data_IF_821736266399
#
_entry.id   IF_821736266399
#
_cell.length_a   1.000
_cell.length_b   1.000
_cell.length_c   1.000
_cell.angle_alpha   90.00
_cell.angle_beta   90.00
_cell.angle_gamma   90.00
#
_symmetry.space_group_name_H-M   'P 1'
#
loop_
_entity.id
_entity.type
_entity.pdbx_description
1 polymer ?
#
# COMPACT_ATOMS: atom_id res chain seq x y z
N UNK A 1 -25.51 -10.17 -3.31
CA UNK A 1 -24.48 -9.77 -2.38
C UNK A 1 -23.52 -8.92 -3.14
N UNK A 2 -23.67 -7.78 -3.65
CA UNK A 2 -22.56 -6.79 -4.44
C UNK A 2 -22.65 -5.32 -3.66
N UNK A 3 -22.34 -4.94 -2.77
CA UNK A 3 -22.52 -3.60 -2.30
C UNK A 3 -21.48 -3.08 -1.13
N UNK A 4 -20.36 -3.96 -0.85
CA UNK A 4 -19.34 -3.54 0.06
C UNK A 4 -17.64 -3.10 -1.16
N UNK A 5 -18.08 -3.00 -2.21
CA UNK A 5 -16.80 -2.43 -3.12
C UNK A 5 -16.74 -1.25 -2.84
N UNK A 6 -17.76 -0.20 -3.03
CA UNK A 6 -18.43 0.90 -2.67
C UNK A 6 -17.73 2.17 -2.23
N UNK A 7 -17.62 2.18 -0.47
CA UNK A 7 -17.62 2.89 0.65
C UNK A 7 -15.86 3.53 0.35
N UNK A 8 -14.87 2.63 0.24
CA UNK A 8 -13.78 3.14 0.26
C UNK A 8 -13.28 4.32 -0.74
N UNK A 9 -13.68 4.07 -1.83
CA UNK A 9 -13.51 5.05 -2.66
C UNK A 9 -14.12 6.27 -2.97
N UNK A 10 -15.08 6.43 -1.72
CA UNK A 10 -15.89 8.00 -1.39
C UNK A 10 -15.00 8.37 -0.47
N UNK A 11 -14.23 8.04 0.54
CA UNK A 11 -13.71 8.89 1.76
C UNK A 11 -12.60 9.29 0.57
N UNK A 12 -11.66 8.86 0.14
CA UNK A 12 -10.73 9.03 -0.47
C UNK A 12 -11.38 10.03 -1.42
N UNK A 13 -12.38 10.38 -2.12
CA UNK A 13 -12.60 11.40 -2.68
C UNK A 13 -13.01 12.96 -2.13
N UNK A 14 -12.70 12.67 -0.99
CA UNK A 14 -13.29 13.84 0.45
C UNK A 14 -12.34 15.42 -0.21
N UNK A 15 -11.28 15.13 -0.85
CA UNK A 15 -10.84 16.75 -0.91
C UNK A 15 -11.10 17.09 -2.29
N UNK A 16 -12.05 17.67 -3.16
CA UNK A 16 -12.10 18.48 -4.21
C UNK A 16 -11.24 19.67 -4.29
N UNK A 17 -10.28 19.69 -4.18
CA UNK A 17 -9.05 20.92 -3.73
C UNK A 17 -8.56 20.97 -4.87
N UNK A 18 -8.89 22.35 -6.11
CA UNK A 18 -7.84 22.17 -7.52
C UNK A 18 -6.46 21.99 -7.36
N UNK A 19 -5.60 22.08 -5.98
CA UNK A 19 -4.72 21.72 -5.57
C UNK A 19 -4.54 19.90 -6.06
N UNK A 20 -5.25 19.10 -5.79
CA UNK A 20 -5.51 17.84 -5.44
C UNK A 20 -4.90 17.05 -6.51
N UNK A 21 -5.95 17.70 -7.43
CA UNK A 21 -5.79 17.16 -9.42
C UNK A 21 -4.48 17.69 -10.20
N UNK A 22 -3.92 18.49 -9.78
CA UNK A 22 -2.94 19.02 -10.00
C UNK A 22 -1.66 18.33 -9.52
N UNK A 23 -1.82 17.78 -7.96
CA UNK A 23 -0.94 16.79 -7.42
C UNK A 23 -1.09 15.67 -8.26
N UNK A 24 -1.90 14.93 -8.41
CA UNK A 24 -2.37 13.87 -9.21
C UNK A 24 -2.03 13.65 -10.06
N UNK A 25 -2.25 14.43 -11.40
CA UNK A 25 -1.54 15.12 -12.74
C UNK A 25 -0.08 14.64 -12.64
N UNK A 26 0.35 15.22 -11.45
CA UNK A 26 1.97 14.85 -11.46
C UNK A 26 2.31 13.85 -11.27
N UNK A 27 1.64 13.49 -10.40
CA UNK A 27 2.17 11.62 -9.71
C UNK A 27 1.82 11.19 -10.79
N UNK A 28 0.99 10.67 -11.48
CA UNK A 28 0.86 10.08 -12.85
C UNK A 28 1.55 10.30 -14.15
N UNK A 29 2.26 12.00 -13.90
CA UNK A 29 3.49 11.73 -14.94
C UNK A 29 4.73 11.61 -14.84
N UNK A 30 5.06 12.19 -13.19
CA UNK A 30 6.03 11.50 -12.61
C UNK A 30 6.27 9.89 -12.26
N UNK A 31 5.50 9.23 -11.91
CA UNK A 31 5.41 7.77 -12.20
C UNK A 31 5.52 7.18 -13.60
N UNK A 32 5.06 7.58 -14.52
CA UNK A 32 5.10 6.98 -16.01
C UNK A 32 6.64 6.88 -16.26
N UNK A 33 7.05 5.94 -16.94
CA UNK A 33 8.22 5.23 -17.47
C UNK A 33 9.03 6.35 -18.74
N UNK A 34 7.56 6.83 -19.45
CA UNK A 34 8.14 8.38 -20.50
C UNK A 34 8.81 9.20 -20.14
N UNK A 35 8.37 9.21 -18.55
CA UNK A 35 9.16 11.02 -17.97
C UNK A 35 10.04 10.63 -17.47
N UNK A 36 10.41 9.52 -17.22
CA UNK A 36 12.15 9.21 -16.86
C UNK A 36 12.94 9.03 -18.23
N UNK A 37 12.44 8.86 -19.46
CA UNK A 37 12.98 8.47 -20.77
C UNK A 37 13.20 10.26 -21.24
N UNK A 38 12.24 11.29 -20.75
CA UNK A 38 12.51 12.24 -20.96
C UNK A 38 13.35 13.28 -20.16
N UNK A 39 13.68 12.93 -18.99
CA UNK A 39 14.54 13.57 -18.38
C UNK A 39 16.29 13.12 -18.97
N UNK A 40 15.99 11.71 -19.03
CA UNK A 40 17.53 11.60 -19.49
C UNK A 40 18.21 11.97 -21.07
N UNK A 41 17.05 12.20 -22.30
CA UNK A 41 16.94 12.81 -23.22
C UNK A 41 17.36 14.28 -22.93
N UNK A 42 16.22 15.05 -22.25
CA UNK A 42 16.81 16.47 -21.79
C UNK A 42 18.14 16.95 -21.26
N UNK A 43 18.82 15.46 -20.43
CA UNK A 43 19.86 15.94 -19.55
C UNK A 43 21.30 15.87 -21.31
N UNK A 44 21.08 14.67 -21.32
CA UNK A 44 21.92 14.42 -23.00
C UNK A 44 21.82 15.45 -23.94
N UNK A 45 20.77 16.16 -24.37
CA UNK A 45 20.54 16.97 -24.91
C UNK A 45 21.41 18.16 -24.66
N UNK A 46 21.28 18.22 -23.61
CA UNK A 46 21.41 19.79 -22.86
C UNK A 46 23.58 19.84 -22.54
N UNK A 47 23.83 18.67 -22.17
CA UNK A 47 25.55 18.32 -22.50
C UNK A 47 25.59 18.65 -23.52
N UNK A 48 25.18 17.59 -24.55
CA UNK A 48 25.67 17.46 -25.86
C UNK A 48 25.73 19.09 -26.38
N UNK A 49 24.59 19.71 -26.49
CA UNK A 49 24.67 21.35 -26.93
C UNK A 49 25.36 22.33 -26.51
N UNK A 50 26.35 21.52 -24.90
CA UNK A 50 26.71 23.14 -24.42
C UNK A 50 28.58 22.31 -24.46
N UNK A 51 28.57 20.98 -25.25
CA UNK A 51 29.55 20.74 -25.54
C UNK A 51 29.99 20.75 -27.42
N UNK A 52 29.47 21.22 -27.66
CA UNK A 52 29.15 21.77 -29.33
C UNK A 52 30.14 23.13 -28.90
N UNK A 53 31.32 23.23 -29.65
CA UNK A 53 32.27 24.36 -30.07
C UNK A 53 31.74 25.69 -30.50
N UNK A 54 30.71 25.41 -31.12
CA UNK A 54 30.38 26.45 -31.83
C UNK A 54 29.24 27.54 -31.53
N UNK A 55 28.68 26.90 -30.10
CA UNK A 55 28.29 28.35 -29.50
C UNK A 55 29.18 28.39 -28.14
N UNK A 56 28.93 29.66 -27.79
CA UNK A 56 29.50 30.17 -26.31
C UNK A 56 28.74 29.31 -25.17
N UNK A 57 29.95 28.81 -24.33
CA UNK A 57 29.35 27.82 -22.98
C UNK A 57 28.27 28.53 -22.42
N UNK A 58 27.14 28.35 -22.46
CA UNK A 58 26.25 29.03 -21.71
C UNK A 58 26.32 28.82 -20.49
N UNK A 59 26.90 26.98 -20.10
CA UNK A 59 26.87 26.20 -19.14
C UNK A 59 28.46 25.83 -18.86
N UNK A 60 29.92 26.13 -18.23
CA UNK A 60 30.84 25.81 -18.77
C UNK A 60 30.60 24.40 -17.81
N UNK A 61 31.03 23.39 -18.05
CA UNK A 61 31.60 22.23 -16.88
C UNK A 61 32.38 22.76 -15.85
N UNK A 62 31.31 22.75 -14.73
CA UNK A 62 30.52 21.22 -14.04
C UNK A 62 29.18 21.63 -14.16
N UNK A 63 28.84 22.18 -15.13
CA UNK A 63 27.16 22.53 -15.42
C UNK A 63 26.46 23.44 -14.12
N UNK A 64 26.76 24.23 -13.53
CA UNK A 64 26.16 25.23 -12.35
C UNK A 64 24.30 25.45 -12.17
N UNK A 65 24.27 25.54 -14.09
CA UNK A 65 22.53 26.16 -14.10
C UNK A 65 22.14 24.60 -13.92
N UNK A 66 22.31 23.28 -14.69
CA UNK A 66 21.59 22.12 -15.04
C UNK A 66 21.56 21.93 -13.56
N UNK A 67 22.53 21.99 -12.72
CA UNK A 67 22.57 21.71 -10.75
C UNK A 67 21.38 22.29 -10.30
N UNK A 68 21.60 23.03 -10.50
CA UNK A 68 20.81 24.14 -9.81
C UNK A 68 18.95 23.83 -10.03
N UNK A 69 19.03 24.07 -10.97
CA UNK A 69 17.59 23.24 -11.61
C UNK A 69 17.41 21.94 -11.27
N UNK A 70 18.17 21.08 -11.57
CA UNK A 70 18.04 19.78 -10.69
C UNK A 70 17.64 19.11 -9.15
N UNK A 71 18.48 20.43 -8.81
CA UNK A 71 18.31 20.12 -6.97
C UNK A 71 17.12 20.67 -6.44
N UNK A 72 16.47 21.69 -7.46
CA UNK A 72 14.67 22.48 -7.10
C UNK A 72 13.55 21.69 -7.48
N UNK A 73 13.98 21.05 -8.34
CA UNK A 73 13.30 19.89 -9.49
C UNK A 73 13.05 18.73 -8.38
N UNK A 74 14.58 18.04 -7.61
CA UNK A 74 14.45 16.95 -6.61
C UNK A 74 14.06 17.36 -5.30
N UNK A 75 13.45 18.53 -4.91
CA UNK A 75 12.87 18.83 -3.57
C UNK A 75 11.31 18.52 -3.76
N UNK A 76 11.12 19.07 -5.19
CA UNK A 76 9.60 19.16 -5.43
C UNK A 76 9.28 17.58 -5.23
N UNK A 77 10.10 17.01 -5.92
CA UNK A 77 10.08 15.44 -6.02
C UNK A 77 9.65 14.73 -4.93
N UNK A 78 10.78 15.14 -4.10
CA UNK A 78 10.23 14.35 -2.42
C UNK A 78 9.39 14.78 -1.23
N UNK A 79 9.15 16.07 -1.69
CA UNK A 79 8.21 16.38 -0.95
C UNK A 79 6.42 15.86 -1.86
N UNK A 80 6.62 15.83 -2.85
CA UNK A 80 5.18 14.87 -3.68
C UNK A 80 5.22 13.24 -3.17
N UNK A 81 6.41 12.90 -3.70
CA UNK A 81 6.36 11.49 -2.77
C UNK A 81 6.50 11.10 -1.26
N UNK A 82 6.70 12.03 -0.34
CA UNK A 82 6.39 12.28 0.87
C UNK A 82 4.61 11.95 1.28
N UNK A 83 4.21 13.49 0.20
CA UNK A 83 2.57 13.56 0.40
C UNK A 83 1.85 12.13 0.32
N UNK A 84 2.34 11.65 -0.93
CA UNK A 84 1.59 9.93 -1.47
C UNK A 84 2.25 9.24 -0.58
N UNK A 85 3.21 8.94 0.35
CA UNK A 85 3.54 7.93 1.15
C UNK A 85 2.66 8.18 2.51
N UNK A 86 2.61 9.82 2.45
CA UNK A 86 1.66 9.80 4.07
C UNK A 86 -0.23 9.34 3.62
N UNK A 87 -0.21 9.54 2.46
CA UNK A 87 -1.76 9.22 1.84
C UNK A 87 -2.05 8.03 2.32
N UNK A 88 -1.03 7.07 1.58
CA UNK A 88 -0.63 5.81 1.14
C UNK A 88 -0.91 4.96 2.32
N UNK A 89 0.00 5.00 3.20
CA UNK A 89 0.03 4.34 5.14
C UNK A 89 -1.65 4.65 6.10
N UNK A 90 -1.97 6.24 5.33
CA UNK A 90 -3.50 6.22 6.29
C UNK A 90 -4.45 5.18 5.40
N UNK A 91 -4.38 5.01 4.34
CA UNK A 91 -5.42 4.07 3.59
C UNK A 91 -5.04 2.43 4.13
N UNK A 92 -3.39 2.42 3.77
CA UNK A 92 -2.98 0.74 4.66
C UNK A 92 -2.96 0.49 5.89
N UNK A 93 -3.30 1.55 6.68
CA UNK A 93 -3.80 1.29 8.36
C UNK A 93 -5.40 1.02 8.23
N UNK A 94 -6.57 1.81 7.64
CA UNK A 94 -7.43 1.47 7.03
C UNK A 94 -7.71 0.07 6.94
N UNK A 95 -7.17 -0.44 5.89
CA UNK A 95 -7.23 -1.69 4.90
C UNK A 95 -7.33 -2.78 5.91
N UNK A 96 -5.85 -2.40 6.50
CA UNK A 96 -5.33 -3.68 7.72
C UNK A 96 -6.14 -3.99 8.75
N UNK A 97 -6.84 -2.79 9.49
CA UNK A 97 -7.79 -2.82 10.47
C UNK A 97 -9.09 -3.53 10.02
N UNK A 98 -9.54 -3.03 8.74
CA UNK A 98 -10.98 -3.96 8.60
C UNK A 98 -10.57 -5.56 8.31
N UNK A 99 -9.36 -6.16 7.10
CA UNK A 99 -8.68 -6.94 6.77
C UNK A 99 -8.70 -7.85 8.20
N UNK A 100 -8.08 -7.51 8.88
CA UNK A 100 -8.19 -7.93 10.66
C UNK A 100 -9.92 -8.34 11.45
N UNK A 101 -10.75 -7.34 10.74
CA UNK A 101 -11.96 -7.94 11.75
C UNK A 101 -12.55 -8.72 10.77
N UNK A 102 -12.36 -8.45 9.55
CA UNK A 102 -12.99 -9.97 8.25
C UNK A 102 -12.31 -10.82 8.78
N UNK A 103 -11.11 -11.04 9.07
CA UNK A 103 -10.37 -12.42 9.68
C UNK A 103 -10.78 -13.09 10.92
N UNK A 104 -11.20 -12.46 11.36
CA UNK A 104 -11.47 -12.32 12.93
C UNK A 104 -13.19 -13.30 12.86
N UNK A 105 -14.05 -12.22 12.17
CA UNK A 105 -15.46 -12.84 12.09
C UNK A 105 -15.55 -14.45 11.15
N UNK A 106 -14.18 -14.35 10.06
CA UNK A 106 -13.65 -15.75 9.29
C UNK A 106 -13.80 -16.91 10.18
N UNK A 107 -12.66 -16.91 11.13
CA UNK A 107 -12.57 -17.38 12.12
C UNK A 107 -13.33 -17.89 12.69
N UNK A 108 -14.37 -17.23 13.51
CA UNK A 108 -15.57 -17.56 14.30
C UNK A 108 -16.36 -18.41 13.63
N UNK A 109 -16.77 -18.17 11.88
CA UNK A 109 -17.43 -19.02 10.66
C UNK A 109 -16.86 -19.92 11.06
N UNK A 110 -15.88 -20.25 10.74
CA UNK A 110 -15.31 -21.70 10.41
C UNK A 110 -15.69 -22.37 11.81
N UNK A 111 -14.91 -22.04 13.07
CA UNK A 111 -15.22 -22.44 14.20
C UNK A 111 -16.92 -22.81 14.40
N UNK A 112 -17.45 -22.03 14.17
CA UNK A 112 -18.80 -22.65 13.97
C UNK A 112 -19.41 -23.46 13.33
N UNK A 113 -18.45 -23.80 12.09
CA UNK A 113 -18.82 -24.84 11.05
C UNK A 113 -18.39 -25.96 11.29
N UNK A 114 -17.33 -25.73 12.24
CA UNK A 114 -16.20 -27.49 12.52
C UNK A 114 -17.09 -27.66 13.29
N UNK A 115 -17.68 -27.11 14.16
CA UNK A 115 -18.70 -27.58 15.56
C UNK A 115 -19.59 -28.23 14.69
N UNK A 116 -20.22 -27.65 14.17
CA UNK A 116 -21.30 -28.42 13.41
C UNK A 116 -21.13 -29.66 12.56
N UNK A 117 -20.15 -29.57 11.92
CA UNK A 117 -19.99 -30.68 11.49
C UNK A 117 -19.37 -31.86 12.20
N UNK A 118 -18.50 -31.60 13.46
CA UNK A 118 -18.29 -32.44 14.43
C UNK A 118 -20.05 -32.86 14.67
N UNK A 119 -20.28 -32.02 15.28
CA UNK A 119 -22.17 -32.80 16.25
C UNK A 119 -22.90 -33.77 14.74
N UNK A 120 -22.77 -33.01 13.40
CA UNK A 120 -23.26 -34.10 12.50
C UNK A 120 -23.04 -35.30 12.39
N UNK A 121 -21.21 -35.56 12.44
CA UNK A 121 -20.61 -36.48 12.02
C UNK A 121 -20.97 -37.44 13.76
N UNK A 122 -20.83 -36.98 15.07
CA UNK A 122 -21.14 -37.85 16.24
C UNK A 122 -22.77 -38.29 16.07
N UNK A 123 -23.74 -37.92 15.17
CA UNK A 123 -24.55 -38.20 15.28
C UNK A 123 -25.18 -39.26 14.50
N UNK A 124 -24.16 -39.18 13.05
CA UNK A 124 -24.44 -40.41 12.36
C UNK A 124 -23.35 -41.43 12.70
N UNK A 125 -22.87 -41.24 14.04
CA UNK A 125 -21.81 -42.76 14.41
C UNK A 125 -21.08 -43.26 13.52
N UNK A 126 -20.49 -42.28 12.73
CA UNK A 126 -19.32 -42.29 11.76
C UNK A 126 -18.00 -42.27 12.71
N UNK A 127 -17.76 -43.48 13.46
CA UNK A 127 -16.47 -43.79 14.22
C UNK A 127 -15.03 -42.76 13.88
N UNK A 128 -15.59 -42.14 13.54
CA UNK A 128 -13.61 -41.35 12.76
C UNK A 128 -13.51 -41.16 14.06
N UNK A 129 -11.67 -41.25 13.72
CA UNK A 129 -10.57 -41.02 15.01
C UNK A 129 -10.09 -39.69 15.00
N UNK A 130 -11.13 -38.88 14.86
CA UNK A 130 -11.06 -37.01 15.23
C UNK A 130 -11.72 -37.04 16.72
N UNK A 131 -10.27 -37.61 17.88
CA UNK A 131 -10.77 -37.37 19.06
C UNK A 131 -10.92 -36.22 19.31
N UNK A 132 -11.98 -35.03 20.24
CA UNK A 132 -11.89 -34.58 21.17
C UNK A 132 -10.83 -33.24 21.43
N UNK A 133 -10.31 -33.93 21.24
CA UNK A 133 -8.47 -32.88 21.28
C UNK A 133 -8.15 -32.75 20.28
N UNK A 134 -8.49 -33.40 18.72
CA UNK A 134 -7.83 -32.64 17.56
C UNK A 134 -9.03 -31.48 17.29
N UNK A 135 -10.14 -31.43 17.57
CA UNK A 135 -10.82 -30.18 17.48
C UNK A 135 -10.98 -29.21 18.26
N UNK A 136 -9.99 -29.82 19.31
CA UNK A 136 -9.73 -28.24 20.32
C UNK A 136 -8.29 -27.67 19.97
N UNK A 137 -7.64 -28.90 19.29
CA UNK A 137 -6.51 -28.16 19.01
C UNK A 137 -6.80 -27.25 17.47
N UNK A 138 -7.42 -27.75 16.81
CA UNK A 138 -7.89 -27.13 15.43
C UNK A 138 -8.31 -25.70 15.49
N UNK A 139 -9.42 -25.43 16.78
CA UNK A 139 -10.04 -24.52 17.39
C UNK A 139 -8.43 -23.23 17.36
N UNK A 140 -7.68 -23.85 18.24
CA UNK A 140 -6.99 -23.17 18.90
C UNK A 140 -6.07 -22.73 18.05
N UNK A 141 -5.70 -23.05 17.22
CA UNK A 141 -4.30 -22.61 15.67
C UNK A 141 -5.39 -21.62 15.10
N UNK A 142 -6.72 -21.69 14.72
CA UNK A 142 -6.99 -21.04 14.12
C UNK A 142 -7.66 -20.07 14.86
N UNK A 143 -7.27 -19.30 16.19
CA UNK A 143 -7.40 -18.23 17.11
C UNK A 143 -6.50 -16.66 16.69
N UNK A 144 -7.27 -15.83 15.88
CA UNK A 144 -6.49 -15.12 15.83
C UNK A 144 -6.19 -14.40 16.87
N UNK A 145 -7.27 -14.10 18.10
CA UNK A 145 -7.41 -12.84 18.90
C UNK A 145 -6.20 -13.49 19.36
N UNK A 146 -6.16 -14.72 20.16
CA UNK A 146 -4.78 -14.76 20.91
C UNK A 146 -4.10 -14.88 20.20
N UNK A 147 -3.07 -15.08 18.37
CA UNK A 147 -2.25 -14.73 18.06
C UNK A 147 -1.64 -13.14 17.88
N UNK A 148 -2.72 -11.83 17.45
CA UNK A 148 -2.58 -10.88 17.59
C UNK A 148 -2.47 -10.39 18.91
N UNK A 149 -3.12 -10.49 20.40
CA UNK A 149 -2.49 -10.43 21.86
C UNK A 149 -0.89 -11.05 22.08
N UNK A 150 -0.82 -12.18 21.37
CA UNK A 150 0.69 -12.46 21.59
C UNK A 150 1.64 -11.96 21.19
N UNK A 151 1.27 -10.89 19.97
CA UNK A 151 1.86 -9.83 18.99
C UNK A 151 2.03 -8.95 19.29
N UNK A 152 0.91 -8.20 19.66
CA UNK A 152 0.84 -6.73 20.42
C UNK A 152 1.87 -7.31 21.79
N UNK A 153 3.11 -5.88 21.66
CA UNK A 153 3.82 -5.79 22.96
C UNK A 153 3.19 -5.21 23.87
N UNK A 154 3.35 -4.93 24.71
CA UNK A 154 2.56 -4.35 26.04
C UNK A 154 2.80 -2.31 25.30
N UNK A 155 1.85 -1.93 24.99
CA UNK A 155 2.56 -0.58 24.34
C UNK A 155 0.94 0.38 24.98
N UNK A 156 1.01 0.76 26.09
CA UNK A 156 0.31 1.70 26.83
C UNK A 156 0.24 2.02 28.13
N UNK A 157 1.20 2.07 28.94
CA UNK A 157 1.08 3.12 29.80
C UNK A 157 1.84 4.54 29.48
#
# INVERSE_FOLDING_TARGET
MTKQAKPLKSELDFTKTPADKITLKLIDFLGSGTFLTFCILAFTFWIGWNLLPLVHHFDPFPFPLLEMGVSIFAIILSVTVLINQNRQRRIESIQRDVEFEVNVRAEEEVTRLLTLVHEIHRKLGLNTAIDDHELEEMKNDTDLKAIHRAVEPKQKD
#
